data_IF_419184957414
#
_entry.id   IF_419184957414
#
_cell.length_a   1.000
_cell.length_b   1.000
_cell.length_c   1.000
_cell.angle_alpha   90.00
_cell.angle_beta   90.00
_cell.angle_gamma   90.00
#
_symmetry.space_group_name_H-M   'P 1'
#
loop_
_entity.id
_entity.type
_entity.pdbx_description
1 polymer ?
#
# COMPACT_ATOMS: atom_id res chain seq x y z
N UNK A 1 14.68 -2.38 -8.95
CA UNK A 1 13.43 -3.59 -8.62
C UNK A 1 13.77 -4.15 -7.07
N UNK A 2 14.52 -4.29 -6.37
CA UNK A 2 15.18 -4.81 -5.24
C UNK A 2 14.63 -3.94 -4.15
N UNK A 3 14.45 -2.81 -4.11
CA UNK A 3 13.68 -1.82 -2.91
C UNK A 3 12.55 -2.49 -2.74
N UNK A 4 11.61 -2.20 -3.85
CA UNK A 4 10.28 -2.40 -3.94
C UNK A 4 9.96 -3.81 -3.54
N UNK A 5 10.62 -5.11 -4.22
CA UNK A 5 10.24 -6.56 -3.93
C UNK A 5 10.58 -6.76 -2.73
N UNK A 6 11.25 -6.09 -1.80
CA UNK A 6 11.86 -5.91 -0.76
C UNK A 6 10.74 -5.63 0.43
N UNK A 7 10.00 -4.37 0.09
CA UNK A 7 9.00 -4.12 0.65
C UNK A 7 7.92 -4.69 0.50
N UNK A 8 7.59 -5.11 -0.32
CA UNK A 8 6.49 -6.19 -0.67
C UNK A 8 5.58 -7.31 0.33
N UNK A 9 6.83 -8.04 0.75
CA UNK A 9 6.89 -8.89 1.58
C UNK A 9 6.65 -8.38 2.99
N UNK A 10 7.34 -7.12 3.32
CA UNK A 10 7.39 -6.89 4.52
C UNK A 10 6.12 -5.69 4.76
N UNK A 11 5.87 -5.35 4.08
CA UNK A 11 4.21 -4.97 4.18
C UNK A 11 3.62 -6.20 4.52
N UNK A 12 3.55 -6.99 3.73
CA UNK A 12 1.89 -8.12 4.02
C UNK A 12 2.72 -9.21 5.07
N UNK A 13 3.46 -9.22 5.87
CA UNK A 13 4.13 -9.96 7.23
C UNK A 13 3.21 -8.90 8.06
N UNK A 14 3.40 -7.38 8.25
CA UNK A 14 2.86 -6.59 9.11
C UNK A 14 1.18 -6.09 9.08
N UNK A 15 0.89 -6.78 7.91
CA UNK A 15 -0.42 -6.23 7.35
C UNK A 15 -1.44 -7.00 6.95
N UNK A 16 -2.54 -7.39 7.35
CA UNK A 16 -3.20 -8.79 7.06
C UNK A 16 -3.65 -8.38 5.45
N UNK A 17 -3.38 -9.02 4.44
CA UNK A 17 -3.48 -8.66 2.66
C UNK A 17 -3.95 -9.77 2.03
N UNK A 18 -4.65 -9.80 1.81
CA UNK A 18 -5.33 -10.87 0.67
C UNK A 18 -4.58 -10.67 -0.87
N UNK A 19 -3.97 -9.67 -1.39
CA UNK A 19 -3.19 -9.60 -2.30
C UNK A 19 -2.51 -8.02 -2.11
N UNK A 20 -0.97 -7.93 -2.94
CA UNK A 20 -0.53 -6.63 -2.72
C UNK A 20 -0.32 -6.38 -4.04
N UNK A 21 -0.82 -5.05 -4.08
CA UNK A 21 -0.40 -4.20 -5.40
C UNK A 21 0.80 -3.56 -5.64
N UNK A 22 1.98 -4.14 -6.57
CA UNK A 22 2.61 -3.04 -6.84
C UNK A 22 2.60 -2.26 -8.41
N UNK A 23 2.76 -1.43 -8.16
CA UNK A 23 1.98 -0.34 -9.66
C UNK A 23 2.98 1.11 -9.64
N UNK A 24 3.23 1.56 -10.74
CA UNK A 24 3.53 3.23 -11.18
C UNK A 24 2.04 3.71 -12.03
N UNK A 25 1.76 4.58 -11.47
CA UNK A 25 0.44 5.59 -11.93
C UNK A 25 0.79 6.80 -12.32
N UNK A 26 2.24 7.77 -11.90
CA UNK A 26 2.98 8.86 -11.99
C UNK A 26 2.40 9.28 -13.64
N UNK A 27 1.93 10.59 -13.33
CA UNK A 27 2.11 11.20 -14.95
C UNK A 27 2.47 12.54 -14.62
N UNK A 28 2.96 12.93 -15.79
CA UNK A 28 3.49 14.23 -15.77
C UNK A 28 2.21 15.38 -15.52
N UNK A 29 1.38 15.17 -15.97
CA UNK A 29 0.07 15.99 -15.67
C UNK A 29 -0.61 16.09 -14.07
N UNK A 30 0.20 14.96 -13.26
CA UNK A 30 -0.47 15.13 -11.93
C UNK A 30 1.02 14.74 -11.12
N UNK A 31 1.46 14.15 -10.69
CA UNK A 31 2.36 13.42 -9.78
C UNK A 31 3.62 12.90 -11.13
N UNK A 32 4.08 13.66 -11.37
CA UNK A 32 5.33 13.67 -12.30
C UNK A 32 6.79 12.73 -12.03
N UNK A 33 6.94 13.16 -10.48
CA UNK A 33 8.27 12.13 -10.10
C UNK A 33 8.02 10.70 -10.12
N UNK A 34 9.06 10.12 -10.64
CA UNK A 34 8.61 8.33 -10.50
C UNK A 34 8.85 7.95 -9.23
N UNK A 35 7.66 7.34 -8.78
CA UNK A 35 6.79 6.56 -7.50
C UNK A 35 6.45 5.37 -7.97
N UNK A 36 5.96 4.50 -6.60
CA UNK A 36 5.92 3.51 -6.81
C UNK A 36 5.07 2.69 -5.41
N UNK A 37 3.62 2.32 -5.77
CA UNK A 37 2.65 2.21 -4.31
C UNK A 37 2.91 0.37 -4.42
N UNK A 38 2.83 0.21 -2.95
CA UNK A 38 2.63 -1.25 -2.63
C UNK A 38 1.41 -0.71 -1.54
N UNK A 39 0.37 -1.39 -1.91
CA UNK A 39 -0.79 -0.98 -1.13
C UNK A 39 -1.30 -2.58 -1.35
N UNK A 40 -1.75 -3.13 0.14
CA UNK A 40 -2.19 -4.34 0.32
C UNK A 40 -3.56 -4.15 0.21
N UNK A 41 -4.26 -4.84 -0.22
CA UNK A 41 -5.68 -5.11 -0.25
C UNK A 41 -6.02 -5.90 1.16
N UNK A 42 -7.12 -5.39 1.56
CA UNK A 42 -8.05 -6.18 3.00
C UNK A 42 -8.55 -7.75 2.54
N UNK A 43 -8.21 -8.77 3.34
CA UNK A 43 -8.73 -10.15 3.19
C UNK A 43 -10.29 -9.91 3.24
N UNK A 44 -10.90 -10.50 2.74
CA UNK A 44 -12.31 -10.55 2.05
C UNK A 44 -12.82 -9.21 0.92
N UNK A 45 -11.90 -8.85 0.83
CA UNK A 45 -12.58 -7.79 -0.50
C UNK A 45 -13.40 -8.40 -1.63
N UNK A 46 -14.58 -8.02 -1.54
CA UNK A 46 -15.26 -8.53 -2.75
C UNK A 46 -14.47 -8.86 -4.02
N UNK A 47 -14.46 -9.77 -5.18
CA UNK A 47 -13.42 -10.05 -5.90
C UNK A 47 -13.69 -8.79 -7.55
N UNK A 48 -14.54 -7.88 -7.69
CA UNK A 48 -15.18 -7.00 -8.31
C UNK A 48 -14.41 -5.51 -7.87
N UNK A 49 -14.22 -5.85 -6.75
CA UNK A 49 -13.82 -4.74 -5.72
C UNK A 49 -11.81 -4.70 -5.53
N UNK A 50 -11.96 -5.62 -5.97
CA UNK A 50 -10.43 -5.76 -5.66
C UNK A 50 -9.11 -4.90 -6.26
N UNK A 51 -9.37 -4.70 -7.89
CA UNK A 51 -8.42 -3.69 -8.43
C UNK A 51 -8.57 -2.16 -8.26
N UNK A 52 -8.79 -1.59 -9.32
CA UNK A 52 -8.87 -0.20 -8.85
C UNK A 52 -9.45 0.31 -8.04
N UNK A 53 -10.69 -0.31 -8.28
CA UNK A 53 -12.11 -0.01 -6.73
C UNK A 53 -11.15 0.25 -5.43
N UNK A 54 -10.40 -0.55 -5.04
CA UNK A 54 -9.77 -0.11 -4.11
C UNK A 54 -8.24 0.54 -3.96
N UNK A 55 -8.27 1.25 -4.91
CA UNK A 55 -6.89 2.24 -4.84
C UNK A 55 -7.54 3.64 -5.32
N UNK A 56 -8.94 3.68 -5.96
CA UNK A 56 -9.06 4.88 -5.65
C UNK A 56 -9.71 5.94 -4.54
N UNK A 57 -9.44 7.24 -3.86
CA UNK A 57 -10.02 7.84 -3.13
C UNK A 57 -11.31 8.14 -3.06
N UNK A 58 -11.96 8.46 -4.29
CA UNK A 58 -13.57 8.18 -4.58
C UNK A 58 -14.51 6.75 -3.48
N UNK A 59 -13.69 6.19 -3.47
CA UNK A 59 -14.29 5.00 -2.35
C UNK A 59 -13.91 4.83 -1.37
N UNK A 60 -13.26 6.24 -0.59
CA UNK A 60 -12.46 6.46 0.64
C UNK A 60 -11.25 6.51 0.97
N UNK A 61 -11.09 7.32 1.96
CA UNK A 61 -9.54 7.47 2.74
C UNK A 61 -9.57 7.20 3.92
N UNK A 62 -8.55 6.11 4.33
CA UNK A 62 -8.10 6.41 6.08
C UNK A 62 -7.67 7.17 6.48
N UNK A 63 -8.81 7.80 7.63
CA UNK A 63 -8.13 8.55 8.76
C UNK A 63 -6.90 7.96 9.47
N UNK A 64 -5.97 9.13 9.36
CA UNK A 64 -4.89 8.37 10.24
C UNK A 64 -4.55 9.58 11.35
N UNK A 65 -4.17 8.44 12.86
CA UNK A 65 -4.04 9.53 13.72
C UNK A 65 -2.32 9.26 13.91
N UNK A 66 -1.69 10.29 14.26
CA UNK A 66 -0.50 10.12 14.42
C UNK A 66 0.03 9.07 15.37
N UNK A 67 -0.38 8.50 15.73
CA UNK A 67 0.18 7.41 16.99
C UNK A 67 0.59 6.25 16.25
N UNK A 68 -0.71 6.12 15.54
CA UNK A 68 -0.84 4.50 14.96
C UNK A 68 -0.31 4.66 13.63
N UNK A 69 -0.02 6.29 12.86
CA UNK A 69 1.01 6.03 11.73
C UNK A 69 2.11 5.45 12.13
N UNK A 70 2.57 6.02 13.35
CA UNK A 70 3.98 5.66 13.91
C UNK A 70 4.81 4.28 14.60
N UNK A 71 3.56 3.69 15.32
CA UNK A 71 3.53 2.34 15.50
C UNK A 71 3.59 1.34 13.87
N UNK A 72 2.70 1.71 12.96
CA UNK A 72 3.13 1.07 11.62
C UNK A 72 4.22 1.66 11.03
N UNK A 73 4.84 2.50 10.82
CA UNK A 73 6.13 2.77 10.67
C UNK A 73 7.15 1.79 11.04
N UNK A 74 6.98 2.01 12.88
CA UNK A 74 8.60 1.21 13.51
C UNK A 74 7.91 -0.34 13.19
N UNK A 75 6.72 -1.14 12.99
CA UNK A 75 6.63 -2.43 12.68
C UNK A 75 7.01 -2.58 11.61
N UNK A 76 6.98 -2.08 10.27
CA UNK A 76 7.60 -2.21 8.69
C UNK A 76 8.68 -1.95 8.52
N UNK A 77 9.49 -0.82 9.25
CA UNK A 77 10.62 -0.74 9.31
C UNK A 77 11.72 -2.24 10.04
N UNK A 78 11.14 -2.52 10.98
CA UNK A 78 11.58 -4.05 11.90
C UNK A 78 11.33 -5.18 11.02
N UNK A 79 10.24 -4.97 10.20
CA UNK A 79 9.93 -5.82 9.24
C UNK A 79 10.99 -5.37 8.01
N UNK A 80 11.78 -4.86 7.72
CA UNK A 80 12.67 -4.44 6.17
C UNK A 80 14.17 -4.66 7.16
N UNK A 81 14.19 -4.77 7.99
CA UNK A 81 15.67 -4.89 8.84
C UNK A 81 16.63 -6.23 8.76
#
# INVERSE_FOLDING_TARGET
MGVVRRVAPAVESVVPSERTYVLSLGSRQGNAHLHWHVAPLPPGTPYEQQQFHALMSENGVLRWDRERAEELAARLRAALS
#
